data_IF_916358522601
#
_entry.id   IF_916358522601
#
_cell.length_a   1.000
_cell.length_b   1.000
_cell.length_c   1.000
_cell.angle_alpha   90.00
_cell.angle_beta   90.00
_cell.angle_gamma   90.00
#
_symmetry.space_group_name_H-M   'P 1'
#
loop_
_entity.id
_entity.type
_entity.pdbx_description
1 polymer ?
#
# COMPACT_ATOMS: atom_id res chain seq x y z
N UNK A 1 -14.87 -21.82 7.02
CA UNK A 1 -14.79 -20.49 5.74
C UNK A 1 -13.87 -19.65 6.25
N UNK A 2 -12.99 -18.83 5.85
CA UNK A 2 -11.78 -18.33 6.41
C UNK A 2 -12.76 -16.93 6.80
N UNK A 3 -12.57 -16.09 8.27
CA UNK A 3 -13.22 -15.29 8.56
C UNK A 3 -12.43 -14.42 7.88
N UNK A 4 -11.24 -14.11 6.92
CA UNK A 4 -10.63 -12.71 6.60
C UNK A 4 -11.20 -12.26 5.84
N UNK A 5 -12.20 -12.61 4.95
CA UNK A 5 -12.59 -12.26 3.28
C UNK A 5 -13.11 -10.93 3.56
N UNK A 6 -13.96 -10.71 4.62
CA UNK A 6 -14.39 -9.20 4.52
C UNK A 6 -13.87 -8.68 5.75
N UNK A 7 -12.52 -8.70 6.29
CA UNK A 7 -12.06 -7.50 7.07
C UNK A 7 -11.39 -6.10 6.21
N UNK A 8 -12.14 -5.46 6.85
CA UNK A 8 -11.72 -3.96 6.78
C UNK A 8 -10.18 -3.38 6.52
N UNK A 9 -9.96 -2.79 5.64
CA UNK A 9 -8.55 -2.47 5.43
C UNK A 9 -8.18 -1.61 6.86
N UNK A 10 -6.84 -2.31 7.43
CA UNK A 10 -6.06 -1.94 8.67
C UNK A 10 -5.07 -1.91 8.37
N UNK A 11 -4.18 -0.72 9.11
CA UNK A 11 -2.83 -0.17 9.12
C UNK A 11 -2.66 0.01 10.64
N UNK A 12 -1.38 -1.18 10.77
CA UNK A 12 -0.57 -0.98 12.26
C UNK A 12 0.46 -1.51 12.53
N UNK A 13 1.28 -1.25 13.45
CA UNK A 13 2.53 -1.75 13.88
C UNK A 13 2.22 -2.87 14.90
N UNK A 14 2.68 -3.50 14.36
CA UNK A 14 3.02 -5.28 15.32
C UNK A 14 3.82 -6.03 15.59
N UNK A 15 4.25 -6.22 16.48
CA UNK A 15 5.95 -6.46 16.86
C UNK A 15 6.66 -6.03 15.70
N UNK A 16 6.59 -4.54 15.93
CA UNK A 16 7.42 -4.02 15.37
C UNK A 16 7.84 -4.17 13.60
N UNK A 17 6.50 -4.52 13.08
CA UNK A 17 6.28 -4.03 11.62
C UNK A 17 5.01 -3.97 11.52
N UNK A 18 5.08 -3.09 10.44
CA UNK A 18 3.85 -2.63 9.18
C UNK A 18 2.98 -3.69 8.70
N UNK A 19 2.21 -3.79 9.35
CA UNK A 19 0.90 -4.66 8.98
C UNK A 19 0.14 -3.98 7.95
N UNK A 20 -0.12 -4.17 6.97
CA UNK A 20 -0.99 -3.68 6.19
C UNK A 20 -2.02 -4.59 5.75
N UNK A 21 -3.30 -4.83 6.39
CA UNK A 21 -4.15 -5.95 5.74
C UNK A 21 -5.62 -5.36 5.64
N UNK A 22 -6.02 -6.66 4.26
CA UNK A 22 -7.41 -6.54 4.16
C UNK A 22 -7.76 -7.58 3.31
N UNK A 23 -9.10 -7.70 3.48
CA UNK A 23 -9.76 -9.38 3.16
C UNK A 23 -9.99 -9.36 1.69
N UNK A 24 -9.71 -10.55 0.58
CA UNK A 24 -9.52 -10.50 -0.34
C UNK A 24 -10.84 -10.56 -1.06
N UNK A 25 -12.27 -10.44 -0.56
CA UNK A 25 -13.63 -10.25 -0.91
C UNK A 25 -13.78 -8.49 -0.97
N UNK A 26 -13.20 -7.81 0.24
CA UNK A 26 -13.31 -6.31 0.19
C UNK A 26 -12.43 -5.73 -0.32
N UNK A 27 -10.94 -6.17 -1.26
CA UNK A 27 -9.98 -6.02 -2.23
C UNK A 27 -10.64 -5.65 -3.38
N UNK A 28 -10.94 -7.35 -4.19
CA UNK A 28 -11.74 -7.08 -4.82
C UNK A 28 -12.64 -6.30 -5.65
N UNK A 29 -13.75 -5.98 -3.94
CA UNK A 29 -14.86 -4.88 -4.51
C UNK A 29 -14.17 -4.04 -3.89
N UNK A 30 -13.36 -3.37 -3.47
CA UNK A 30 -12.84 -1.57 -3.57
C UNK A 30 -12.49 -1.53 -4.65
N UNK A 31 -10.85 -2.38 -5.27
CA UNK A 31 -10.87 -1.94 -6.94
C UNK A 31 -11.90 -2.15 -8.32
N UNK A 32 -12.89 -3.04 -8.33
CA UNK A 32 -13.68 -3.00 -8.78
C UNK A 32 -15.03 -2.05 -9.25
N UNK A 33 -14.92 -1.38 -8.06
CA UNK A 33 -16.15 -0.22 -7.61
C UNK A 33 -15.06 1.34 -7.39
N UNK A 34 -14.01 0.94 -7.65
CA UNK A 34 -12.91 2.65 -7.08
C UNK A 34 -12.79 2.91 -8.29
N UNK A 35 -12.66 2.80 -9.34
CA UNK A 35 -11.72 3.42 -10.41
C UNK A 35 -12.50 3.90 -11.90
N UNK A 36 -13.09 4.87 -12.30
CA UNK A 36 -13.70 4.74 -13.74
C UNK A 36 -12.78 4.07 -14.88
N UNK A 37 -11.85 2.84 -14.76
CA UNK A 37 -11.63 2.34 -15.67
C UNK A 37 -12.24 0.77 -15.95
N UNK A 38 -13.34 1.09 -14.61
CA UNK A 38 -13.93 -0.68 -15.01
C UNK A 38 -15.38 0.07 -15.71
N UNK A 39 -15.66 1.11 -15.72
CA UNK A 39 -16.99 1.90 -16.35
C UNK A 39 -16.72 1.48 -17.76
N UNK A 40 -15.71 1.77 -18.25
CA UNK A 40 -14.63 2.03 -19.42
C UNK A 40 -15.17 -0.10 -20.27
N UNK A 41 -15.14 -0.41 -19.42
CA UNK A 41 -14.55 -2.23 -19.63
C UNK A 41 -15.83 -2.91 -18.86
N UNK A 42 -16.90 -3.84 -19.39
CA UNK A 42 -17.61 -4.77 -18.80
C UNK A 42 -16.45 -5.85 -18.57
N UNK A 43 -15.99 -6.23 -17.23
CA UNK A 43 -15.04 -6.87 -16.43
C UNK A 43 -15.80 -7.80 -15.89
N UNK A 44 -15.87 -9.09 -15.60
CA UNK A 44 -16.44 -10.31 -14.58
C UNK A 44 -15.25 -10.50 -13.95
N UNK A 45 -15.36 -10.57 -12.42
CA UNK A 45 -14.09 -11.36 -11.48
C UNK A 45 -14.85 -12.51 -11.39
N UNK A 46 -14.16 -13.71 -12.32
CA UNK A 46 -14.79 -14.76 -12.18
C UNK A 46 -13.95 -15.61 -11.04
N UNK A 47 -12.49 -15.10 -10.83
CA UNK A 47 -11.87 -15.77 -9.13
C UNK A 47 -11.55 -14.62 -8.13
N UNK A 48 -12.14 -14.32 -7.15
CA UNK A 48 -11.35 -13.46 -6.38
C UNK A 48 -10.55 -13.83 -5.67
N UNK A 49 -9.63 -14.93 -5.19
CA UNK A 49 -8.59 -14.91 -4.94
C UNK A 49 -7.38 -14.94 -6.45
N UNK A 50 -7.63 -15.55 -7.16
CA UNK A 50 -6.71 -15.32 -8.49
C UNK A 50 -6.35 -13.65 -8.24
N UNK A 51 -7.17 -12.90 -8.55
CA UNK A 51 -7.16 -11.51 -9.10
C UNK A 51 -6.81 -10.91 -7.94
N UNK A 52 -6.99 -11.31 -6.35
CA UNK A 52 -6.14 -10.58 -5.11
C UNK A 52 -4.84 -10.64 -5.24
N UNK A 53 -4.28 -12.15 -5.42
CA UNK A 53 -3.13 -12.62 -5.94
C UNK A 53 -2.56 -11.68 -7.02
N UNK A 54 -3.43 -11.43 -8.00
CA UNK A 54 -2.66 -10.76 -9.17
C UNK A 54 -2.14 -9.03 -8.82
N UNK A 55 -3.22 -9.01 -8.04
CA UNK A 55 -3.19 -7.13 -7.43
C UNK A 55 -1.83 -7.40 -6.44
N UNK A 56 -1.35 -8.13 -5.49
CA UNK A 56 -0.36 -8.42 -4.71
C UNK A 56 0.78 -8.49 -5.27
N UNK A 57 0.74 -9.03 -6.31
CA UNK A 57 2.37 -9.40 -7.22
C UNK A 57 2.76 -7.69 -7.95
N UNK A 58 1.64 -7.42 -8.40
CA UNK A 58 2.10 -6.11 -9.06
C UNK A 58 1.94 -4.79 -8.05
N UNK A 59 2.12 -5.19 -6.55
CA UNK A 59 1.92 -4.14 -5.87
C UNK A 59 3.78 -4.59 -5.74
N UNK A 60 4.10 -5.36 -5.38
CA UNK A 60 5.37 -5.56 -5.18
C UNK A 60 6.19 -5.88 -6.45
N UNK A 61 5.80 -5.71 -7.92
CA UNK A 61 6.40 -5.76 -9.42
C UNK A 61 7.57 -4.43 -8.82
N UNK A 62 8.59 -4.84 -9.54
CA UNK A 62 9.96 -3.64 -9.20
C UNK A 62 9.94 -3.08 -10.77
N UNK A 63 10.12 -1.97 -10.97
CA UNK A 63 10.40 -1.46 -11.63
C UNK A 63 12.23 -0.84 -12.28
N UNK A 64 12.12 -0.22 -13.25
CA UNK A 64 13.67 -0.20 -13.62
C UNK A 64 14.81 0.05 -12.91
N UNK A 65 13.80 0.92 -11.73
CA UNK A 65 15.04 2.18 -10.44
C UNK A 65 14.46 1.30 -9.27
N UNK A 66 13.98 -0.16 -9.37
CA UNK A 66 14.60 -0.83 -8.16
C UNK A 66 13.08 -0.67 -7.05
N UNK A 67 12.14 0.31 -7.51
CA UNK A 67 11.38 0.79 -6.94
C UNK A 67 9.97 -0.30 -6.97
N UNK A 68 9.15 -0.28 -5.99
CA UNK A 68 7.73 -1.28 -6.19
C UNK A 68 6.66 0.07 -6.00
N UNK A 69 5.21 -0.07 -6.26
CA UNK A 69 4.07 0.94 -6.00
C UNK A 69 3.94 0.54 -4.47
N UNK A 70 4.43 -0.54 -3.37
CA UNK A 70 4.67 -0.15 -2.01
C UNK A 70 5.58 0.39 -1.57
N UNK A 71 7.13 0.58 -2.01
CA UNK A 71 7.98 1.69 -1.79
C UNK A 71 7.46 3.26 -1.77
N UNK A 72 6.98 3.35 -2.83
CA UNK A 72 6.67 4.78 -3.15
C UNK A 72 5.60 4.94 -2.28
N UNK A 73 3.99 3.90 -1.67
CA UNK A 73 3.33 4.59 -0.96
C UNK A 73 4.00 4.70 0.63
N UNK A 74 4.74 3.99 0.86
CA UNK A 74 5.62 4.29 2.04
C UNK A 74 6.45 5.58 2.27
N UNK A 75 7.25 5.82 1.03
CA UNK A 75 7.85 7.21 0.49
C UNK A 75 6.58 8.44 0.82
N UNK A 76 5.70 8.92 0.04
CA UNK A 76 4.89 9.41 0.43
C UNK A 76 4.09 9.65 1.78
N UNK A 77 4.13 8.43 2.79
CA UNK A 77 3.58 8.24 3.94
C UNK A 77 4.62 9.02 5.19
N UNK A 78 5.87 8.52 4.82
CA UNK A 78 6.94 9.46 5.54
C UNK A 78 7.07 10.74 5.33
N UNK A 79 6.99 11.29 3.97
CA UNK A 79 6.94 12.32 4.02
C UNK A 79 5.89 13.22 4.70
N UNK A 80 4.31 12.83 4.25
CA UNK A 80 3.09 13.80 5.18
C UNK A 80 3.41 13.71 6.34
N UNK A 81 4.31 12.23 6.96
CA UNK A 81 4.91 12.36 8.59
C UNK A 81 5.37 13.34 8.76
N UNK A 82 6.61 13.54 8.48
CA UNK A 82 7.47 14.58 8.57
C UNK A 82 6.59 16.14 8.36
N UNK A 83 6.08 16.10 7.68
CA UNK A 83 5.19 17.76 7.11
C UNK A 83 3.96 17.72 8.30
N UNK A 84 3.61 16.65 8.98
CA UNK A 84 2.46 17.08 9.95
C UNK A 84 3.40 16.84 11.29
N UNK A 85 4.40 17.34 11.65
CA UNK A 85 5.17 17.80 12.92
C UNK A 85 5.70 16.06 13.54
N UNK A 86 5.69 14.77 12.85
CA UNK A 86 6.46 13.64 13.31
C UNK A 86 7.56 13.75 14.72
N UNK A 87 7.30 13.79 15.60
CA UNK A 87 7.81 13.85 17.14
C UNK A 87 8.83 13.14 16.63
N UNK A 88 9.07 11.57 16.02
CA UNK A 88 10.15 10.76 15.72
C UNK A 88 11.05 11.40 14.85
N UNK A 89 11.41 12.33 14.24
CA UNK A 89 12.64 12.79 13.50
C UNK A 89 13.10 14.44 13.85
N UNK A 90 14.13 14.65 13.87
CA UNK A 90 14.69 15.92 13.75
C UNK A 90 15.49 16.46 12.07
N UNK A 91 14.94 17.42 12.45
CA UNK A 91 15.46 18.11 10.65
C UNK A 91 16.80 18.78 10.95
N UNK A 92 17.91 18.12 10.82
CA UNK A 92 19.12 18.58 10.51
C UNK A 92 19.25 19.42 9.04
N UNK A 93 19.57 20.39 9.10
CA UNK A 93 19.97 21.22 7.50
C UNK A 93 20.92 20.33 6.98
N UNK A 94 21.02 20.02 5.18
CA UNK A 94 21.65 19.43 4.48
C UNK A 94 23.39 20.00 4.80
N UNK A 95 23.61 21.01 5.03
CA UNK A 95 24.52 21.61 5.19
C UNK A 95 25.52 21.84 5.80
N UNK A 96 25.28 21.12 7.10
CA UNK A 96 25.59 20.61 8.39
C UNK A 96 25.73 19.70 8.79
N UNK A 97 25.49 18.74 7.99
CA UNK A 97 25.97 17.68 7.85
C UNK A 97 27.52 17.59 7.77
N UNK A 98 28.15 17.16 8.94
CA UNK A 98 29.94 17.28 8.76
C UNK A 98 30.23 16.07 8.11
N UNK A 99 31.06 16.17 7.62
CA UNK A 99 31.60 14.96 6.28
C UNK A 99 32.00 14.50 7.43
N UNK A 100 31.97 13.18 7.93
CA UNK A 100 32.43 11.79 8.68
C UNK A 100 33.10 11.02 8.14
#
# INVERSE_FOLDING_TARGET
MSDFQDQQLSVEIVDGRLLISIGTGLLVHAVTNGSDFWDEVELVVTDPEAFAAAIAAELEHEEEDGTTPVHRMLDKAAERAVENGCDGVDETPADEREDG
#
